data_IF_197147661151
#
_entry.id   IF_197147661151
#
_cell.length_a   1.000
_cell.length_b   1.000
_cell.length_c   1.000
_cell.angle_alpha   90.00
_cell.angle_beta   90.00
_cell.angle_gamma   90.00
#
_symmetry.space_group_name_H-M   'P 1'
#
loop_
_entity.id
_entity.type
_entity.pdbx_description
1 polymer ?
#
# COMPACT_ATOMS: atom_id res chain seq x y z
N UNK A 1 20.62 1.01 12.65
CA UNK A 1 20.58 1.99 12.05
C UNK A 1 19.93 1.92 10.66
N UNK A 2 19.09 2.95 10.97
CA UNK A 2 17.97 3.17 9.65
C UNK A 2 17.27 1.99 8.74
N UNK A 3 15.92 1.77 8.92
CA UNK A 3 15.07 1.00 8.10
C UNK A 3 13.91 1.94 7.74
N UNK A 4 13.63 2.48 6.31
CA UNK A 4 12.67 2.74 5.40
C UNK A 4 11.25 1.90 5.24
N UNK A 5 10.62 2.14 5.09
CA UNK A 5 8.61 1.49 5.34
C UNK A 5 8.69 -0.25 4.72
N UNK A 6 9.81 -0.54 3.99
CA UNK A 6 10.53 -2.07 4.15
C UNK A 6 11.37 -2.36 5.15
N UNK A 7 10.45 -2.09 6.35
CA UNK A 7 11.65 -1.77 7.67
C UNK A 7 12.24 -2.94 8.53
N UNK A 8 11.48 -3.74 8.14
CA UNK A 8 12.10 -5.00 8.89
C UNK A 8 13.16 -6.10 8.13
N UNK A 9 14.77 -4.99 8.83
CA UNK A 9 15.61 -5.65 8.68
C UNK A 9 16.42 -6.58 9.56
N UNK A 10 16.01 -7.76 9.38
CA UNK A 10 16.82 -8.41 10.31
C UNK A 10 18.01 -9.20 9.74
N UNK A 11 18.69 -8.37 10.86
CA UNK A 11 20.71 -8.96 10.53
C UNK A 11 20.52 -10.38 10.50
N UNK A 12 20.63 -10.81 9.41
CA UNK A 12 22.19 -12.39 9.28
C UNK A 12 23.35 -12.37 8.38
N UNK A 13 24.22 -11.76 8.95
CA UNK A 13 25.60 -11.99 8.98
C UNK A 13 26.04 -13.05 8.31
N UNK A 14 26.41 -13.24 7.24
CA UNK A 14 26.93 -14.52 6.67
C UNK A 14 28.03 -13.83 5.72
N UNK A 15 29.00 -14.42 5.81
CA UNK A 15 30.41 -13.96 5.37
C UNK A 15 30.58 -14.35 3.91
N UNK A 16 30.83 -13.29 2.77
CA UNK A 16 31.74 -13.52 1.63
C UNK A 16 32.86 -14.62 1.29
N UNK A 17 32.80 -15.51 0.69
CA UNK A 17 32.97 -16.59 0.32
C UNK A 17 32.92 -16.69 -1.63
N UNK A 18 33.93 -16.21 -2.51
CA UNK A 18 33.56 -17.08 -3.90
C UNK A 18 34.60 -18.22 -4.47
N UNK A 19 33.81 -19.12 -5.06
CA UNK A 19 34.21 -20.31 -6.00
C UNK A 19 33.20 -19.85 -7.38
N UNK A 20 34.32 -20.72 -8.38
CA UNK A 20 34.26 -20.25 -9.69
C UNK A 20 33.60 -20.56 -10.40
N UNK A 21 33.70 -19.70 -11.72
CA UNK A 21 32.60 -20.47 -12.95
C UNK A 21 33.14 -21.42 -13.53
N UNK A 22 32.20 -22.50 -14.02
CA UNK A 22 32.56 -22.73 -15.73
C UNK A 22 31.67 -23.49 -16.75
N UNK A 23 31.58 -22.84 -17.85
CA UNK A 23 30.82 -23.27 -19.12
C UNK A 23 29.56 -24.25 -19.37
N UNK A 24 28.96 -23.08 -20.18
CA UNK A 24 28.20 -23.85 -21.22
C UNK A 24 28.17 -25.05 -21.58
N UNK A 25 27.08 -25.79 -21.92
CA UNK A 25 26.49 -26.45 -23.69
C UNK A 25 25.14 -25.66 -24.44
N UNK A 26 25.68 -25.21 -25.06
CA UNK A 26 24.36 -25.16 -26.50
C UNK A 26 23.71 -26.63 -26.94
N UNK A 27 22.46 -26.53 -26.78
CA UNK A 27 21.68 -27.60 -27.86
C UNK A 27 20.36 -26.77 -28.19
N UNK A 28 19.72 -26.29 -29.25
CA UNK A 28 18.87 -25.95 -29.99
C UNK A 28 17.54 -27.02 -30.34
N UNK A 29 16.27 -26.44 -30.24
CA UNK A 29 15.87 -26.98 -31.26
C UNK A 29 14.48 -25.77 -31.22
N UNK A 30 14.27 -25.75 -32.51
CA UNK A 30 12.93 -24.83 -33.01
C UNK A 30 11.90 -25.79 -33.16
N UNK A 31 11.02 -24.67 -33.20
CA UNK A 31 9.64 -25.34 -33.65
C UNK A 31 8.20 -25.36 -32.32
N UNK A 32 7.13 -24.82 -32.92
CA UNK A 32 6.22 -24.49 -33.70
C UNK A 32 5.36 -23.71 -33.26
N UNK A 33 5.02 -22.47 -34.00
CA UNK A 33 3.76 -21.70 -33.78
C UNK A 33 2.62 -22.46 -33.71
N UNK A 34 1.42 -22.06 -33.04
CA UNK A 34 0.00 -22.50 -32.64
C UNK A 34 -0.82 -21.26 -32.18
N UNK A 35 -1.42 -20.67 -32.89
CA UNK A 35 -2.46 -19.40 -32.59
C UNK A 35 -3.65 -20.11 -31.79
N UNK A 36 -3.90 -19.76 -30.37
CA UNK A 36 -5.19 -20.33 -29.68
C UNK A 36 -5.74 -19.48 -29.40
N UNK A 37 -6.47 -18.55 -30.05
CA UNK A 37 -7.61 -17.70 -29.71
C UNK A 37 -8.57 -18.29 -28.70
N UNK A 38 -8.42 -17.48 -27.41
CA UNK A 38 -9.24 -18.30 -26.15
C UNK A 38 -9.45 -16.70 -26.01
N UNK A 39 -10.73 -16.76 -25.94
CA UNK A 39 -11.89 -15.91 -24.73
C UNK A 39 -11.51 -14.75 -24.17
N UNK A 40 -12.14 -13.59 -24.26
CA UNK A 40 -12.14 -12.48 -23.81
C UNK A 40 -13.25 -13.33 -22.15
N UNK A 41 -11.87 -13.74 -21.29
CA UNK A 41 -11.98 -13.32 -19.66
C UNK A 41 -12.02 -12.28 -19.31
N UNK A 42 -12.80 -12.18 -18.68
CA UNK A 42 -12.22 -10.99 -17.54
C UNK A 42 -11.65 -11.62 -17.00
N UNK A 43 -10.32 -11.08 -16.73
CA UNK A 43 -9.69 -11.36 -15.86
C UNK A 43 -9.80 -10.49 -14.34
N UNK A 44 -10.55 -11.40 -13.91
CA UNK A 44 -10.40 -10.57 -11.99
C UNK A 44 -8.86 -10.44 -11.81
N UNK A 45 -8.77 -9.00 -11.52
CA UNK A 45 -7.47 -8.35 -10.98
C UNK A 45 -6.50 -9.40 -10.30
N UNK A 46 -5.54 -10.55 -10.47
CA UNK A 46 -4.76 -11.00 -9.41
C UNK A 46 -4.89 -10.29 -8.06
N UNK A 47 -4.70 -8.83 -8.10
CA UNK A 47 -4.81 -8.19 -7.22
C UNK A 47 -6.02 -8.57 -5.95
N UNK A 48 -6.91 -8.56 -6.08
CA UNK A 48 -8.12 -8.84 -5.28
C UNK A 48 -8.12 -10.83 -4.74
N UNK A 49 -7.34 -11.82 -5.34
CA UNK A 49 -7.02 -12.68 -4.91
C UNK A 49 -6.11 -12.52 -3.06
N UNK A 50 -5.52 -11.78 -2.70
CA UNK A 50 -4.71 -12.02 -2.03
C UNK A 50 -4.28 -13.15 -1.28
N UNK A 51 -3.59 -13.73 -2.33
CA UNK A 51 -2.94 -15.37 -1.98
C UNK A 51 -3.03 -15.90 -0.69
N UNK A 52 -1.90 -14.92 -0.06
CA UNK A 52 -1.27 -15.16 1.01
C UNK A 52 -1.25 -14.57 2.10
N UNK A 53 -2.56 -14.06 2.34
CA UNK A 53 -3.72 -13.05 3.41
C UNK A 53 -4.30 -14.06 3.79
N UNK A 54 -4.59 -14.30 5.51
CA UNK A 54 -5.74 -15.28 6.14
C UNK A 54 -6.46 -14.62 5.76
N UNK A 55 -8.16 -15.50 5.77
CA UNK A 55 -9.34 -15.38 5.53
C UNK A 55 -10.25 -13.49 6.11
N UNK A 56 -9.62 -13.69 6.95
CA UNK A 56 -10.20 -12.52 7.64
C UNK A 56 -9.39 -11.12 7.19
N UNK A 57 -8.21 -11.05 6.95
CA UNK A 57 -7.22 -10.17 6.29
C UNK A 57 -7.77 -9.68 4.68
N UNK A 58 -7.97 -11.18 4.00
CA UNK A 58 -8.42 -11.19 2.74
C UNK A 58 -9.80 -10.19 2.63
N UNK A 59 -10.86 -10.48 3.57
CA UNK A 59 -11.81 -10.31 3.17
C UNK A 59 -11.96 -8.79 3.55
N UNK A 60 -11.14 -8.26 4.56
CA UNK A 60 -10.85 -6.80 4.78
C UNK A 60 -10.63 -6.39 3.96
N UNK A 61 -9.41 -6.64 2.84
CA UNK A 61 -9.07 -5.99 1.74
C UNK A 61 -9.70 -5.96 0.55
N UNK A 62 -10.14 -7.08 0.28
CA UNK A 62 -11.48 -6.98 -0.50
C UNK A 62 -12.71 -6.27 -0.54
N UNK A 63 -13.09 -6.21 1.16
CA UNK A 63 -14.29 -5.25 1.26
C UNK A 63 -13.78 -3.61 1.21
N UNK A 64 -12.86 -3.65 1.38
CA UNK A 64 -12.35 -2.34 1.37
C UNK A 64 -11.72 -1.71 -0.07
N UNK A 65 -11.42 -2.35 -0.74
CA UNK A 65 -11.32 -2.37 -2.53
C UNK A 65 -12.85 -2.18 -2.90
N UNK A 66 -14.14 -3.17 -2.68
CA UNK A 66 -15.04 -3.67 -3.30
C UNK A 66 -16.00 -1.55 -2.92
N UNK A 67 -15.48 -1.26 -1.38
CA UNK A 67 -16.14 -0.19 -1.60
C UNK A 67 -15.89 0.67 -2.10
N UNK A 68 -14.70 0.81 -1.92
CA UNK A 68 -13.84 2.11 -3.03
C UNK A 68 -14.53 2.13 -4.42
N UNK A 69 -14.89 1.01 -4.75
CA UNK A 69 -15.01 0.51 -6.46
C UNK A 69 -16.95 1.19 -6.62
N UNK A 70 -17.70 0.50 -5.40
CA UNK A 70 -18.62 0.72 -5.96
C UNK A 70 -19.13 1.99 -5.22
N UNK A 71 -18.70 2.92 -4.49
CA UNK A 71 -19.11 4.31 -4.18
C UNK A 71 -18.11 5.25 -5.16
N UNK A 72 -16.96 4.92 -6.22
CA UNK A 72 -16.66 5.88 -6.87
C UNK A 72 -16.51 5.03 -7.78
N UNK A 73 -17.49 4.57 -8.62
CA UNK A 73 -17.24 3.90 -9.94
C UNK A 73 -17.50 4.42 -11.19
N UNK A 74 -18.14 5.19 -11.12
CA UNK A 74 -18.19 5.67 -12.77
C UNK A 74 -17.17 7.27 -12.56
N UNK A 75 -16.83 7.79 -11.27
CA UNK A 75 -15.41 8.82 -10.96
C UNK A 75 -14.88 7.68 -11.63
N UNK A 76 -14.14 6.61 -11.52
CA UNK A 76 -12.72 5.88 -11.53
C UNK A 76 -12.79 5.29 -13.04
N UNK A 77 -11.88 5.26 -13.70
CA UNK A 77 -10.88 4.98 -15.12
C UNK A 77 -11.22 3.50 -14.99
N UNK A 78 -11.22 2.56 -15.86
CA UNK A 78 -10.37 1.21 -15.93
C UNK A 78 -9.03 1.06 -15.15
N UNK A 79 -8.56 -0.23 -14.84
CA UNK A 79 -6.81 -0.28 -14.77
C UNK A 79 -6.26 -0.18 -16.32
N UNK A 80 -5.45 0.60 -16.06
CA UNK A 80 -4.48 0.49 -17.34
C UNK A 80 -3.30 0.24 -17.43
N UNK A 81 -2.77 -0.36 -15.85
CA UNK A 81 -1.68 -0.93 -16.20
C UNK A 81 -0.91 -2.22 -16.76
N UNK A 82 0.20 -2.06 -17.72
CA UNK A 82 0.44 -3.40 -18.39
C UNK A 82 0.42 -4.65 -17.47
N UNK A 83 0.12 -5.76 -18.18
CA UNK A 83 -0.25 -7.16 -17.28
C UNK A 83 1.06 -7.37 -16.69
N UNK A 84 2.26 -7.09 -17.35
CA UNK A 84 3.80 -7.48 -16.42
C UNK A 84 3.47 -6.02 -15.06
N UNK A 85 3.46 -5.48 -14.98
CA UNK A 85 3.03 -4.57 -13.90
C UNK A 85 1.86 -5.34 -12.80
N UNK A 86 0.78 -5.76 -13.33
CA UNK A 86 -0.43 -6.02 -12.36
C UNK A 86 -0.39 -7.04 -11.54
N UNK A 87 0.91 -7.61 -12.42
CA UNK A 87 1.22 -9.23 -11.76
C UNK A 87 2.87 -9.17 -11.92
N UNK A 88 3.93 -9.51 -10.90
CA UNK A 88 5.28 -10.19 -11.38
C UNK A 88 5.95 -10.57 -10.35
N UNK A 89 7.15 -11.37 -10.37
CA UNK A 89 7.88 -12.08 -9.67
C UNK A 89 9.14 -12.17 -9.42
N UNK A 90 10.17 -12.49 -8.90
CA UNK A 90 11.58 -12.50 -9.17
C UNK A 90 11.76 -14.18 -9.83
N UNK A 91 13.17 -13.86 -10.60
CA UNK A 91 13.60 -14.72 -10.90
C UNK A 91 13.87 -16.48 -10.50
N UNK A 92 13.83 -16.09 -8.81
CA UNK A 92 13.84 -17.39 -8.22
C UNK A 92 12.43 -17.88 -7.70
N UNK A 93 11.03 -16.88 -8.28
CA UNK A 93 9.59 -17.07 -7.92
C UNK A 93 9.62 -17.04 -5.78
N UNK A 94 10.39 -16.28 -4.94
CA UNK A 94 10.67 -16.15 -3.88
C UNK A 94 10.17 -15.02 -3.73
N UNK A 95 9.71 -13.91 -4.31
CA UNK A 95 9.26 -12.34 -4.10
C UNK A 95 8.04 -12.68 -5.18
N UNK A 96 6.90 -12.30 -4.74
CA UNK A 96 5.61 -11.99 -5.67
C UNK A 96 4.56 -11.14 -5.68
N UNK A 97 4.38 -10.05 -6.20
CA UNK A 97 3.48 -8.75 -6.21
C UNK A 97 2.49 -8.68 -7.09
N UNK A 98 1.86 -7.85 -6.69
CA UNK A 98 0.35 -7.48 -7.48
C UNK A 98 0.07 -6.29 -7.31
N UNK A 99 -0.16 -5.06 -8.39
CA UNK A 99 -0.36 -3.93 -8.34
C UNK A 99 -1.93 -3.69 -9.27
N UNK A 100 -2.77 -2.70 -8.45
CA UNK A 100 -3.93 -2.46 -9.00
C UNK A 100 -4.28 -0.34 -9.63
N UNK A 101 -4.12 -0.31 -9.90
CA UNK A 101 -4.14 1.08 -10.39
C UNK A 101 -5.50 1.55 -11.16
N UNK A 102 -6.09 2.44 -10.62
CA UNK A 102 -7.50 2.97 -11.02
C UNK A 102 -7.54 4.79 -10.97
N UNK A 103 -6.81 5.63 -11.91
CA UNK A 103 -7.17 6.88 -11.93
C UNK A 103 -8.60 7.28 -11.73
N UNK A 104 -8.68 8.38 -11.85
CA UNK A 104 -10.02 9.43 -11.38
C UNK A 104 -10.44 9.92 -12.92
N UNK A 105 -11.78 9.85 -13.20
CA UNK A 105 -12.06 10.54 -14.60
C UNK A 105 -12.27 11.94 -14.37
N UNK A 106 -12.19 12.72 -15.07
CA UNK A 106 -12.03 14.36 -15.57
C UNK A 106 -12.92 15.18 -14.80
N UNK A 107 -13.99 14.26 -13.91
CA UNK A 107 -14.96 15.01 -13.19
C UNK A 107 -14.89 14.91 -11.84
N UNK A 108 -13.88 13.48 -11.47
CA UNK A 108 -13.20 13.37 -9.71
C UNK A 108 -12.68 13.55 -9.27
N UNK A 109 -12.33 14.24 -7.66
CA UNK A 109 -11.41 14.29 -6.99
C UNK A 109 -10.35 13.74 -6.85
N UNK A 110 -10.78 12.36 -6.95
CA UNK A 110 -9.39 11.36 -7.16
C UNK A 110 -8.45 11.35 -8.33
N UNK A 111 -7.30 11.54 -7.80
CA UNK A 111 -6.28 11.07 -8.80
C UNK A 111 -6.48 9.84 -9.34
N UNK A 112 -5.52 8.80 -8.25
CA UNK A 112 -5.78 7.39 -8.69
C UNK A 112 -6.14 6.85 -7.37
N UNK A 113 -6.29 5.80 -7.23
CA UNK A 113 -6.70 4.39 -6.16
C UNK A 113 -5.12 3.63 -6.73
N UNK A 114 -4.59 3.17 -5.47
CA UNK A 114 -3.43 2.39 -5.36
C UNK A 114 -3.48 1.34 -4.76
N UNK A 115 -4.25 -0.20 -5.07
CA UNK A 115 -4.05 -1.67 -4.43
C UNK A 115 -2.92 -1.98 -4.72
N UNK A 116 -2.09 -2.58 -3.66
CA UNK A 116 -1.31 -3.66 -3.45
C UNK A 116 -1.48 -4.91 -2.71
N UNK A 117 -0.33 -6.06 -2.77
CA UNK A 117 -0.35 -6.98 -2.34
C UNK A 117 1.11 -7.34 -2.67
N UNK A 118 2.35 -8.18 -1.96
CA UNK A 118 3.62 -8.28 -1.85
C UNK A 118 3.75 -9.44 -0.84
N UNK A 119 4.31 -10.58 -1.29
CA UNK A 119 4.87 -11.57 -1.09
C UNK A 119 6.29 -11.95 -1.09
N UNK A 120 7.44 -12.14 0.21
CA UNK A 120 8.28 -12.61 -0.05
C UNK A 120 9.02 -13.39 0.70
N UNK A 121 9.06 -14.67 0.46
CA UNK A 121 10.01 -15.65 1.39
C UNK A 121 11.20 -14.79 1.96
N UNK A 122 11.19 -15.45 2.95
CA UNK A 122 12.68 -14.82 3.97
C UNK A 122 13.59 -16.23 4.62
N UNK A 123 14.78 -15.88 4.26
CA UNK A 123 15.65 -16.71 4.45
C UNK A 123 15.70 -17.47 6.05
N UNK A 124 15.21 -17.01 6.55
CA UNK A 124 14.62 -17.31 8.03
C UNK A 124 13.75 -18.07 7.86
N UNK A 125 13.33 -19.06 7.14
CA UNK A 125 12.12 -19.48 6.75
C UNK A 125 10.72 -18.98 7.24
N UNK A 126 10.27 -18.14 7.61
CA UNK A 126 9.27 -16.83 7.45
C UNK A 126 8.46 -16.33 5.90
N UNK A 127 7.82 -15.59 5.87
CA UNK A 127 7.06 -14.82 4.71
C UNK A 127 7.31 -13.19 5.29
N UNK A 128 7.74 -12.33 4.54
CA UNK A 128 6.68 -11.22 4.83
C UNK A 128 5.60 -10.84 3.55
N UNK A 129 4.67 -10.77 3.93
CA UNK A 129 3.31 -10.22 3.73
C UNK A 129 2.95 -8.75 3.29
N UNK A 130 2.52 -8.11 2.58
CA UNK A 130 2.27 -6.89 2.81
C UNK A 130 1.36 -6.39 2.04
N UNK A 131 -0.06 -5.44 2.51
CA UNK A 131 -1.34 -5.50 1.20
C UNK A 131 -1.57 -4.18 1.49
N UNK A 132 -2.03 -3.06 0.68
CA UNK A 132 -1.87 -1.92 0.95
C UNK A 132 -3.07 -1.89 -0.29
N UNK A 133 -3.84 -0.41 0.33
CA UNK A 133 -4.96 0.35 -0.41
C UNK A 133 -4.25 2.14 0.16
N UNK A 134 -4.20 2.39 -1.64
CA UNK A 134 -4.25 4.38 -1.37
C UNK A 134 -4.62 5.00 -1.77
N UNK A 135 -5.15 6.06 -1.51
CA UNK A 135 -6.13 6.85 -2.79
C UNK A 135 -5.34 8.13 -2.52
N UNK A 136 -5.13 8.53 -4.04
CA UNK A 136 -4.78 10.28 -3.73
C UNK A 136 -5.91 11.29 -4.33
N UNK A 137 -5.87 11.93 -3.87
CA UNK A 137 -6.72 13.22 -4.30
C UNK A 137 -6.15 13.87 -4.66
N UNK A 138 -6.89 14.74 -6.03
CA UNK A 138 -6.55 15.76 -7.00
C UNK A 138 -6.04 17.22 -6.37
N UNK A 139 -5.19 18.09 -7.08
CA UNK A 139 -5.13 19.04 -6.18
C UNK A 139 -6.57 20.32 -6.19
N UNK A 140 -7.24 20.05 -6.86
CA UNK A 140 -8.48 21.13 -7.04
C UNK A 140 -9.08 20.88 -5.31
N UNK A 141 -8.93 19.98 -4.93
CA UNK A 141 -9.41 19.80 -3.26
C UNK A 141 -8.40 19.60 -2.53
N UNK A 142 -8.67 19.93 -1.34
CA UNK A 142 -7.40 19.94 -0.19
C UNK A 142 -7.51 18.51 0.62
N UNK A 143 -8.77 18.47 0.59
CA UNK A 143 -8.65 17.04 1.47
C UNK A 143 -7.89 15.97 1.75
N UNK A 144 -8.14 15.54 2.88
CA UNK A 144 -6.90 14.32 3.04
C UNK A 144 -6.76 13.16 2.13
N UNK A 145 -5.80 13.00 2.14
CA UNK A 145 -5.48 11.31 1.10
C UNK A 145 -6.34 10.18 2.00
N UNK A 146 -6.16 9.02 1.76
CA UNK A 146 -6.34 7.46 2.31
C UNK A 146 -5.35 6.60 2.81
N UNK A 147 -5.03 5.80 3.24
CA UNK A 147 -3.70 4.90 3.81
C UNK A 147 -4.30 3.86 4.34
N UNK A 148 -4.02 2.13 4.09
CA UNK A 148 -3.96 1.47 4.77
C UNK A 148 -3.14 0.57 4.39
N UNK A 149 -2.22 -0.31 4.84
CA UNK A 149 -1.02 -0.91 4.51
C UNK A 149 -1.48 -2.00 6.55
N UNK A 150 -1.21 -3.22 5.75
CA UNK A 150 -0.78 -4.35 6.81
C UNK A 150 0.21 -5.26 6.46
N UNK A 151 1.00 -5.48 7.32
CA UNK A 151 2.26 -6.01 7.62
C UNK A 151 2.34 -6.88 7.94
N UNK A 152 2.49 -8.37 7.70
CA UNK A 152 2.92 -9.13 8.62
C UNK A 152 4.47 -9.95 8.13
N UNK A 153 5.23 -9.90 9.03
CA UNK A 153 6.28 -10.85 9.16
C UNK A 153 6.53 -12.66 9.57
N UNK A 154 5.54 -12.61 10.57
CA UNK A 154 4.72 -13.75 10.71
C UNK A 154 3.56 -13.69 10.68
N UNK A 155 3.13 -15.04 11.40
CA UNK A 155 1.68 -15.29 12.16
C UNK A 155 1.41 -15.08 13.36
N UNK A 156 2.60 -14.43 13.93
CA UNK A 156 2.64 -13.66 15.41
C UNK A 156 2.22 -12.50 15.70
N UNK A 157 2.96 -11.54 14.58
CA UNK A 157 3.11 -10.19 14.71
C UNK A 157 2.91 -9.46 12.87
N UNK A 158 1.87 -8.17 13.69
CA UNK A 158 1.29 -7.56 12.26
C UNK A 158 1.72 -6.06 12.69
N UNK A 159 1.82 -5.15 11.64
CA UNK A 159 1.99 -4.11 11.59
C UNK A 159 0.76 -3.12 11.20
N UNK A 160 -0.04 -2.39 11.74
CA UNK A 160 -1.44 -1.98 10.97
C UNK A 160 -0.25 -0.34 10.80
N UNK A 161 -0.76 0.33 9.51
CA UNK A 161 -0.66 1.76 9.27
C UNK A 161 -2.04 1.83 8.69
N UNK A 162 -2.66 2.72 9.21
CA UNK A 162 -3.91 3.18 8.80
C UNK A 162 -4.61 4.88 9.10
N UNK A 163 -4.55 5.64 8.11
CA UNK A 163 -4.53 7.14 8.01
C UNK A 163 -5.17 7.78 7.48
N UNK A 164 -5.59 8.99 7.24
CA UNK A 164 -5.95 10.04 6.31
C UNK A 164 -4.84 11.21 6.28
N UNK A 165 -4.02 10.93 5.50
CA UNK A 165 -2.91 12.20 5.59
C UNK A 165 -3.04 12.95 5.49
N UNK A 166 -2.67 14.32 5.63
CA UNK A 166 -2.92 15.68 5.76
C UNK A 166 -1.84 15.73 4.56
N UNK A 167 -3.09 16.91 3.62
CA UNK A 167 -2.61 17.77 2.78
C UNK A 167 -2.04 18.91 2.73
N UNK A 168 -2.39 19.59 3.78
CA UNK A 168 -1.75 20.90 4.23
C UNK A 168 -0.93 20.85 5.67
N UNK A 169 -0.20 21.96 5.57
CA UNK A 169 0.71 21.92 7.25
C UNK A 169 -0.17 22.19 8.24
N UNK A 170 -0.54 21.02 9.50
CA UNK A 170 -1.37 21.43 10.54
C UNK A 170 -1.53 22.44 11.56
N UNK A 171 0.16 23.20 11.57
CA UNK A 171 0.02 24.29 12.33
C UNK A 171 0.11 25.30 11.83
N UNK A 172 0.22 25.32 10.25
CA UNK A 172 -0.03 26.73 9.40
C UNK A 172 -1.30 26.99 9.46
N UNK A 173 -2.24 25.62 9.42
CA UNK A 173 -3.50 25.43 9.05
C UNK A 173 -4.52 25.09 10.10
N UNK A 174 -4.53 25.57 11.25
CA UNK A 174 -5.65 25.34 12.17
C UNK A 174 -6.86 24.84 12.32
N UNK A 175 -7.77 25.34 10.94
CA UNK A 175 -8.85 25.11 10.56
C UNK A 175 -8.81 23.35 10.06
N UNK A 176 -8.00 23.54 9.05
CA UNK A 176 -8.00 22.39 8.55
C UNK A 176 -7.75 20.99 9.19
N UNK A 177 -7.09 21.28 10.42
CA UNK A 177 -6.94 20.09 11.42
C UNK A 177 -8.24 20.18 12.23
N UNK A 178 -9.16 20.72 12.71
CA UNK A 178 -10.27 20.32 13.16
C UNK A 178 -11.17 20.14 12.31
N UNK A 179 -11.52 20.33 11.25
CA UNK A 179 -12.10 19.75 9.87
C UNK A 179 -12.09 18.52 9.98
N UNK A 180 -10.91 17.95 9.66
CA UNK A 180 -10.63 17.00 9.34
C UNK A 180 -10.17 15.74 10.32
N UNK A 181 -9.55 16.17 11.55
CA UNK A 181 -9.41 15.28 12.38
C UNK A 181 -9.63 15.26 13.99
N UNK A 182 -10.15 17.14 14.20
CA UNK A 182 -11.09 16.52 15.35
C UNK A 182 -12.67 17.15 15.70
N UNK A 183 -13.35 16.94 14.50
CA UNK A 183 -14.68 17.07 14.20
C UNK A 183 -15.16 16.16 13.97
N UNK A 184 -14.04 14.90 13.08
CA UNK A 184 -14.52 13.59 12.90
C UNK A 184 -14.16 12.47 13.61
N UNK A 185 -13.49 13.13 14.37
CA UNK A 185 -13.47 12.20 15.63
C UNK A 185 -12.35 11.07 15.58
N UNK A 186 -11.16 10.92 14.18
CA UNK A 186 -11.09 10.11 14.02
C UNK A 186 -9.71 9.14 15.03
N UNK A 187 -9.13 9.93 15.89
CA UNK A 187 -8.67 9.91 17.13
C UNK A 187 -9.35 8.55 17.78
N UNK A 188 -10.95 8.75 18.22
CA UNK A 188 -11.38 7.49 18.77
C UNK A 188 -10.96 6.09 18.28
N UNK A 189 -10.66 6.03 17.08
CA UNK A 189 -10.36 4.59 16.14
C UNK A 189 -8.87 4.12 17.00
N UNK A 190 -8.35 4.82 17.06
CA UNK A 190 -6.61 4.53 17.18
C UNK A 190 -6.90 4.06 18.44
N UNK A 191 -7.93 5.05 19.84
CA UNK A 191 -7.74 4.81 21.08
C UNK A 191 -9.03 3.55 21.51
N UNK A 192 -9.58 2.82 20.49
CA UNK A 192 -10.64 1.91 20.56
C UNK A 192 -9.35 -0.03 20.18
N UNK A 193 -8.23 0.71 19.13
CA UNK A 193 -7.53 -0.24 19.20
C UNK A 193 -6.31 -0.81 20.52
N UNK A 194 -6.15 0.88 21.06
CA UNK A 194 -4.75 0.75 22.18
C UNK A 194 -5.66 0.03 23.42
N UNK A 195 -7.06 -0.22 23.41
CA UNK A 195 -6.98 -1.13 24.64
C UNK A 195 -6.97 -2.25 24.16
N UNK A 196 -6.59 -3.20 23.59
CA UNK A 196 -6.37 -4.23 23.69
C UNK A 196 -4.71 -4.70 23.58
N UNK A 197 -4.83 -5.27 24.55
CA UNK A 197 -3.44 -5.77 25.70
C UNK A 197 -2.37 -6.06 24.58
N UNK A 198 -2.61 -6.83 23.25
CA UNK A 198 -1.29 -6.67 22.13
C UNK A 198 -1.16 -5.91 21.68
N UNK A 199 -1.44 -5.01 21.55
CA UNK A 199 -1.65 -3.42 20.55
C UNK A 199 -0.50 -2.64 20.97
N UNK A 200 0.05 -2.19 20.48
CA UNK A 200 1.17 -1.21 21.34
C UNK A 200 1.80 -0.03 20.00
N UNK A 201 2.12 0.94 20.39
CA UNK A 201 2.55 1.76 19.46
C UNK A 201 3.45 1.16 18.14
N UNK A 202 3.38 1.41 16.85
CA UNK A 202 4.33 1.47 16.15
C UNK A 202 5.29 2.43 15.66
N UNK A 203 6.55 2.68 15.90
CA UNK A 203 7.38 3.80 15.18
C UNK A 203 8.13 3.33 13.88
N UNK A 204 7.84 3.86 12.89
CA UNK A 204 8.46 3.87 11.84
C UNK A 204 9.79 4.17 11.34
N UNK A 205 11.05 3.94 11.56
CA UNK A 205 12.37 4.41 11.17
C UNK A 205 12.19 5.51 10.28
N UNK A 206 12.07 5.88 9.40
CA UNK A 206 11.59 6.68 8.79
C UNK A 206 11.08 8.00 9.58
N UNK A 207 11.68 9.57 9.95
CA UNK A 207 11.43 10.35 10.00
C UNK A 207 10.42 10.91 9.07
N UNK A 208 10.74 10.95 8.28
CA UNK A 208 10.20 11.49 6.78
C UNK A 208 8.52 11.07 7.01
N UNK A 209 8.41 9.59 7.00
CA UNK A 209 6.91 8.93 7.50
C UNK A 209 6.50 9.77 8.40
N UNK A 210 7.08 9.08 9.82
CA UNK A 210 6.26 9.73 11.36
C UNK A 210 6.00 11.57 11.04
N UNK A 211 6.68 12.20 9.88
CA UNK A 211 6.10 13.35 9.62
C UNK A 211 4.84 13.93 9.04
N UNK A 212 4.58 12.76 7.85
CA UNK A 212 3.43 12.89 7.01
C UNK A 212 2.10 12.46 7.15
N UNK A 213 2.68 11.41 8.16
CA UNK A 213 0.95 11.00 9.06
C UNK A 213 0.07 11.88 10.02
N UNK A 214 -1.06 11.79 10.13
CA UNK A 214 -2.31 12.50 10.67
C UNK A 214 -1.67 12.57 12.13
N UNK A 215 -1.85 13.12 12.94
CA UNK A 215 -2.06 13.30 14.71
C UNK A 215 -2.71 12.45 14.81
N UNK A 216 -3.55 11.98 14.11
CA UNK A 216 -4.92 10.60 14.67
C UNK A 216 -4.52 9.45 13.99
N UNK A 217 -3.52 9.24 12.96
CA UNK A 217 -3.26 8.39 12.56
C UNK A 217 -3.19 6.51 13.45
N UNK A 218 -3.40 5.55 13.00
CA UNK A 218 -3.39 4.44 13.78
C UNK A 218 -2.02 3.28 13.19
N UNK A 219 -0.91 3.61 13.93
CA UNK A 219 0.26 3.47 13.80
C UNK A 219 1.15 2.43 14.91
N UNK A 220 0.12 1.00 14.54
CA UNK A 220 0.37 0.11 15.87
C UNK A 220 1.05 -1.42 15.04
N UNK A 221 2.01 -1.67 16.29
CA UNK A 221 2.23 -3.43 16.21
C UNK A 221 1.59 -4.02 17.31
N UNK A 222 0.97 -5.26 16.30
CA UNK A 222 0.17 -6.16 17.08
C UNK A 222 0.83 -7.60 17.37
N UNK A 223 1.44 -7.66 18.74
CA UNK A 223 2.25 -9.15 19.07
C UNK A 223 1.63 -10.07 19.60
N UNK A 224 1.33 -11.16 19.38
CA UNK A 224 0.76 -12.59 20.17
C UNK A 224 1.78 -13.67 20.27
N UNK A 225 1.39 -14.50 21.68
CA UNK A 225 2.23 -15.49 21.47
C UNK A 225 2.02 -16.39 20.36
N UNK A 226 3.33 -17.77 20.41
CA UNK A 226 3.49 -18.48 19.29
C UNK A 226 2.57 -19.39 19.51
N UNK A 227 1.68 -19.72 20.63
CA UNK A 227 0.27 -20.57 20.59
C UNK A 227 -0.91 -19.94 20.59
N UNK A 228 -1.04 -18.45 20.31
CA UNK A 228 -2.28 -17.76 20.08
C UNK A 228 -2.29 -16.98 18.35
N UNK A 229 -1.11 -18.01 16.98
CA UNK A 229 -1.56 -17.93 16.15
C UNK A 229 -2.87 -17.58 15.12
N UNK A 230 -4.05 -17.96 15.70
CA UNK A 230 -4.63 -17.41 15.32
C UNK A 230 -5.60 -16.15 16.00
N UNK A 231 -5.22 -15.77 16.98
CA UNK A 231 -5.49 -14.23 17.69
C UNK A 231 -5.55 -12.85 16.49
N UNK A 232 -4.26 -13.16 15.87
CA UNK A 232 -3.99 -12.11 14.88
C UNK A 232 -5.68 -11.88 14.11
N UNK A 233 -5.85 -12.72 13.29
CA UNK A 233 -6.89 -13.28 12.56
C UNK A 233 -8.38 -12.53 13.41
N UNK A 234 -8.66 -13.25 14.50
CA UNK A 234 -9.50 -12.32 15.26
C UNK A 234 -9.40 -11.39 15.57
N UNK A 235 -8.38 -10.66 15.24
CA UNK A 235 -8.17 -8.80 16.12
C UNK A 235 -8.07 -8.27 14.87
N UNK A 236 -8.36 -8.84 13.66
CA UNK A 236 -8.06 -8.47 12.17
C UNK A 236 -9.77 -8.28 12.10
N UNK A 237 -10.49 -9.69 12.24
CA UNK A 237 -11.96 -9.33 12.05
C UNK A 237 -12.85 -8.53 12.81
N UNK A 238 -12.23 -9.01 14.26
CA UNK A 238 -13.01 -8.15 15.28
C UNK A 238 -13.06 -6.49 15.57
N UNK A 239 -12.12 -6.09 15.14
CA UNK A 239 -11.25 -4.81 16.08
C UNK A 239 -10.83 -3.77 14.78
N UNK A 240 -9.82 -4.72 13.69
CA UNK A 240 -9.59 -3.36 12.59
C UNK A 240 -10.24 -3.24 11.98
N UNK A 241 -11.15 -4.47 11.32
CA UNK A 241 -11.79 -4.57 10.00
C UNK A 241 -13.17 -3.43 10.23
N UNK A 242 -14.02 -3.51 11.58
CA UNK A 242 -14.74 -2.49 11.19
C UNK A 242 -14.08 -0.70 11.57
N UNK A 243 -13.18 -0.72 12.20
CA UNK A 243 -11.82 0.10 12.42
C UNK A 243 -11.91 0.91 11.37
N UNK A 244 -11.00 -0.01 9.68
CA UNK A 244 -10.52 0.57 8.65
C UNK A 244 -12.06 1.34 8.15
N UNK A 245 -12.69 -0.06 8.24
CA UNK A 245 -14.04 0.33 7.13
C UNK A 245 -14.73 2.10 8.23
N UNK A 246 -14.70 2.65 9.38
CA UNK A 246 -15.44 3.69 9.75
C UNK A 246 -14.20 4.65 8.87
N UNK A 247 -12.92 4.86 9.48
CA UNK A 247 -11.98 5.22 8.31
C UNK A 247 -12.31 5.77 6.69
N UNK A 248 -12.19 4.79 5.92
CA UNK A 248 -12.58 4.57 4.69
C UNK A 248 -13.72 5.17 4.24
N UNK A 249 -14.87 5.15 5.12
CA UNK A 249 -16.53 5.71 5.46
C UNK A 249 -16.23 7.25 4.96
N UNK A 250 -15.96 7.28 6.41
CA UNK A 250 -15.27 9.14 6.95
C UNK A 250 -14.77 9.44 5.50
N UNK A 251 -13.52 8.87 4.99
CA UNK A 251 -12.66 9.07 3.62
C UNK A 251 -13.83 9.55 2.52
N UNK A 252 -14.51 9.00 2.46
CA UNK A 252 -15.42 8.78 1.05
C UNK A 252 -16.54 9.79 1.06
N UNK A 253 -17.08 10.21 1.97
CA UNK A 253 -17.86 10.47 2.60
C UNK A 253 -17.79 12.30 2.70
N UNK A 254 -16.29 12.74 3.34
CA UNK A 254 -16.02 13.81 3.60
C UNK A 254 -15.29 14.12 2.71
N UNK A 255 -14.15 13.57 2.30
CA UNK A 255 -12.91 13.79 1.28
C UNK A 255 -13.47 13.44 0.17
N UNK A 256 -13.90 12.11 -0.75
CA UNK A 256 -13.71 11.77 -2.01
C UNK A 256 -15.01 11.96 -2.96
N UNK A 257 -16.09 11.92 -2.34
CA UNK A 257 -16.97 12.35 -3.03
C UNK A 257 -18.01 13.60 -2.48
N UNK A 258 -16.82 15.00 -1.90
CA UNK A 258 -17.62 15.62 -1.20
C UNK A 258 -16.86 17.22 -1.84
N UNK A 259 -17.56 17.62 -2.81
CA UNK A 259 -16.92 18.85 -3.63
C UNK A 259 -16.20 19.99 -2.39
N UNK A 260 -15.52 20.34 -2.87
CA UNK A 260 -14.63 21.60 -2.86
C UNK A 260 -13.79 21.93 -4.19
N UNK A 261 -13.96 23.42 -4.18
CA UNK A 261 -13.03 23.95 -4.76
C UNK A 261 -11.96 24.60 -4.00
N UNK A 262 -10.62 24.70 -4.53
CA UNK A 262 -9.57 25.61 -3.85
C UNK A 262 -9.36 26.43 -5.31
N UNK A 263 -8.94 28.14 -4.78
CA UNK A 263 -8.80 28.63 -5.52
C UNK A 263 -7.01 28.44 -6.40
N UNK A 264 -6.61 28.99 -7.50
CA UNK A 264 -5.54 28.42 -8.22
C UNK A 264 -4.51 28.29 -7.73
N UNK A 265 -4.13 29.55 -6.83
CA UNK A 265 -3.06 30.00 -5.83
C UNK A 265 -2.91 28.64 -4.99
N UNK A 266 -3.96 28.39 -4.21
CA UNK A 266 -4.16 27.33 -2.83
C UNK A 266 -3.79 25.80 -3.64
N UNK A 267 -4.13 25.65 -5.08
CA UNK A 267 -4.35 24.39 -5.62
C UNK A 267 -2.57 24.26 -6.07
N UNK A 268 -1.95 24.87 -6.80
CA UNK A 268 -0.88 25.16 -7.12
C UNK A 268 0.40 24.88 -6.08
N UNK A 269 -0.11 24.93 -4.68
CA UNK A 269 0.76 25.14 -3.56
C UNK A 269 0.80 23.67 -3.03
N UNK A 270 -0.49 23.08 -3.28
CA UNK A 270 -0.75 21.99 -2.64
C UNK A 270 -0.05 20.42 -3.49
N UNK A 271 -0.75 21.06 -4.95
CA UNK A 271 -0.17 20.47 -6.24
C UNK A 271 1.59 20.09 -5.91
N UNK A 272 2.74 20.81 -5.47
CA UNK A 272 4.04 21.07 -5.42
C UNK A 272 4.13 20.25 -4.07
N UNK A 273 3.40 20.51 -3.28
CA UNK A 273 3.23 19.47 -1.38
C UNK A 273 2.99 17.91 -2.04
N UNK A 274 2.29 17.65 -2.66
CA UNK A 274 2.06 16.44 -3.17
C UNK A 274 2.86 15.60 -3.39
N UNK A 275 3.55 16.51 -5.20
CA UNK A 275 4.97 15.91 -5.83
C UNK A 275 5.91 15.91 -5.17
N UNK A 276 6.26 16.80 -3.67
CA UNK A 276 7.64 16.20 -2.94
C UNK A 276 7.10 14.93 -2.35
N UNK A 277 6.11 14.71 -1.22
CA UNK A 277 5.79 13.63 -0.95
C UNK A 277 5.52 12.44 -1.86
N UNK A 278 4.77 12.42 -3.19
CA UNK A 278 4.67 11.55 -3.92
C UNK A 278 5.94 10.70 -4.05
N UNK A 279 7.17 11.69 -4.47
CA UNK A 279 8.51 11.46 -5.09
C UNK A 279 9.43 10.70 -3.88
N UNK A 280 9.39 11.70 -2.99
CA UNK A 280 9.65 10.75 -1.62
C UNK A 280 9.19 9.30 -1.07
N UNK A 281 7.84 8.95 -1.22
CA UNK A 281 7.25 8.00 -1.07
C UNK A 281 7.82 6.86 -1.82
N UNK A 282 7.88 6.94 -3.24
CA UNK A 282 8.92 6.36 -4.22
C UNK A 282 10.40 6.22 -3.78
N UNK A 283 11.02 6.93 -3.37
CA UNK A 283 12.69 6.99 -3.15
C UNK A 283 12.58 6.04 -1.57
N UNK A 284 11.68 6.34 -0.83
CA UNK A 284 12.33 5.75 0.51
C UNK A 284 11.46 4.46 0.97
N UNK A 285 10.50 4.16 -0.16
CA UNK A 285 9.41 2.68 0.25
C UNK A 285 10.03 1.47 -1.23
N UNK A 286 9.87 1.96 -2.09
CA UNK A 286 9.55 1.58 -3.49
C UNK A 286 11.45 1.11 -3.73
N UNK A 287 11.43 2.43 -3.70
CA UNK A 287 13.28 2.17 -4.78
C UNK A 287 14.49 1.35 -4.10
N UNK A 288 13.99 1.94 -2.47
CA UNK A 288 15.24 1.66 -1.85
C UNK A 288 14.88 0.01 -1.26
N UNK A 289 13.98 -1.00 -2.32
CA UNK A 289 13.06 -2.22 -1.40
C UNK A 289 13.10 -3.15 -2.80
N UNK A 290 12.59 -2.85 -3.79
CA UNK A 290 12.28 -3.14 -4.96
C UNK A 290 13.06 -4.15 -5.88
N UNK A 291 14.54 -3.54 -5.92
CA UNK A 291 15.43 -4.03 -6.78
C UNK A 291 16.03 -5.59 -5.70
N UNK A 292 15.96 -5.07 -4.28
CA UNK A 292 16.09 -6.16 -3.32
C UNK A 292 15.47 -7.36 -3.51
N UNK A 293 14.10 -7.37 -3.48
CA UNK A 293 12.95 -8.11 -3.77
C UNK A 293 12.71 -8.81 -5.18
N UNK A 294 12.93 -8.04 -6.44
CA UNK A 294 12.44 -8.40 -7.61
C UNK A 294 13.47 -8.25 -8.55
N UNK A 295 14.56 -8.17 -8.12
CA UNK A 295 15.78 -7.69 -9.26
C UNK A 295 15.84 -6.20 -9.91
N UNK A 296 16.57 -6.03 -10.39
CA UNK A 296 16.59 -4.78 -11.01
C UNK A 296 16.09 -4.65 -11.71
N UNK A 297 15.96 -5.36 -13.24
CA UNK A 297 15.43 -5.33 -14.53
C UNK A 297 13.73 -5.19 -13.80
N UNK A 298 12.91 -6.29 -13.23
CA UNK A 298 11.75 -5.61 -12.81
C UNK A 298 11.17 -4.96 -11.93
N UNK A 299 12.40 -4.42 -10.99
CA UNK A 299 12.11 -3.03 -10.51
C UNK A 299 12.09 -2.04 -11.38
N UNK A 300 13.21 -2.12 -12.37
CA UNK A 300 12.63 -0.94 -13.27
C UNK A 300 11.98 -0.66 -14.04
N UNK A 301 11.09 -1.79 -14.58
CA UNK A 301 10.29 -1.68 -15.35
C UNK A 301 8.47 -1.41 -14.59
N UNK A 302 8.35 -2.14 -12.92
CA UNK A 302 7.65 -1.73 -12.29
C UNK A 302 7.64 -0.42 -11.71
N UNK A 303 8.96 0.27 -11.15
CA UNK A 303 9.19 1.87 -11.21
C UNK A 303 8.58 3.00 -12.10
N UNK A 304 9.46 2.24 -13.17
CA UNK A 304 8.86 3.25 -14.22
C UNK A 304 7.40 3.90 -14.64
N UNK A 305 6.65 2.92 -14.44
CA UNK A 305 5.33 2.93 -14.33
C UNK A 305 4.84 3.71 -13.10
N UNK A 306 5.08 3.11 -12.51
CA UNK A 306 4.40 3.61 -10.77
C UNK A 306 4.88 5.53 -10.67
N UNK A 307 5.91 5.75 -11.78
CA UNK A 307 6.27 7.00 -11.50
C UNK A 307 5.90 7.62 -12.47
N UNK A 308 5.41 7.40 -13.93
CA UNK A 308 4.41 8.06 -14.56
C UNK A 308 3.05 8.42 -13.54
N UNK A 309 2.31 7.25 -12.97
CA UNK A 309 0.85 7.52 -12.25
C UNK A 309 1.18 8.13 -11.70
N UNK A 310 2.45 8.60 -10.67
CA UNK A 310 2.47 9.80 -9.33
C UNK A 310 3.13 11.07 -9.78
N UNK A 311 3.28 11.27 -11.08
CA UNK A 311 3.93 12.11 -11.49
C UNK A 311 2.65 12.55 -12.48
N UNK A 312 1.51 12.37 -13.13
CA UNK A 312 0.39 12.65 -13.97
C UNK A 312 -0.56 13.96 -13.77
#
# INVERSE_FOLDING_TARGET
MAVPLFSAQFHTSILTQPLPSSRSFYVGKRLSCSSSSTSMEHHESKFKEFPYASVPHRELMVELVSTVENRLGEALLPCTLPSHVQYFENESATAHASLYVRSGNSSSQVDFILGSWVHCNLPTGGALNITSLSAYLRPSTDAPNFLIEVIRSSPTTLILILDLPPRKDLVQHPDYLKTFYEETQLDKQRQLLEKLPEVKPYFSSSLYIRSLVSPSAILVSIETEPSQAIRIDEIIQDHISPVAKVMLDTWLDLCACTERRLTDDESADLAKRDRIIKNKTIEIDLESSFPRLFGQEVANQVLGVLREIYNS
#
